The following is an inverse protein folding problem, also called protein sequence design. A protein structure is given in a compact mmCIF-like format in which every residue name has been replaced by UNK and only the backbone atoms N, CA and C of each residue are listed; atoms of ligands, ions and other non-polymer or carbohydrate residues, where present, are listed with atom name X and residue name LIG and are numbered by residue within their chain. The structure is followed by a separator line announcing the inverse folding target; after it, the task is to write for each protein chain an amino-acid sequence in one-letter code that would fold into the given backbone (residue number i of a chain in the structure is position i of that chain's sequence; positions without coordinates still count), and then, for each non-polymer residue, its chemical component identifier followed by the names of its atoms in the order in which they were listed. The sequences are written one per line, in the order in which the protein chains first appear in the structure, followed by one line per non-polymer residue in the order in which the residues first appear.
data_IF_588839001827
#
_entry.id   IF_588839001827
#
_cell.length_a   1.000
_cell.length_b   1.000
_cell.length_c   1.000
_cell.angle_alpha   90.00
_cell.angle_beta   90.00
_cell.angle_gamma   90.00
#
_symmetry.space_group_name_H-M   'P 1'
#
loop_
_entity.id
_entity.type
_entity.pdbx_description
1 polymer ?
#
# COMPACT_ATOMS: atom_id res chain seq x y z
N UNK A 1 13.19 -5.44 5.93
CA UNK A 1 11.73 -4.95 5.08
C UNK A 1 10.86 -5.48 5.88
N UNK A 2 10.91 -6.86 6.94
CA UNK A 2 9.89 -7.05 7.36
C UNK A 2 9.34 -6.48 8.35
N UNK A 3 9.97 -5.29 9.11
CA UNK A 3 9.57 -4.23 9.88
C UNK A 3 8.90 -3.61 9.57
N UNK A 4 9.35 -2.61 8.43
CA UNK A 4 7.88 -1.95 7.59
C UNK A 4 6.57 -2.19 7.52
N UNK A 5 6.48 -3.53 6.81
CA UNK A 5 5.16 -4.14 6.33
C UNK A 5 4.20 -4.33 8.22
N UNK A 6 4.75 -4.83 9.11
CA UNK A 6 4.40 -5.18 10.31
C UNK A 6 3.60 -4.40 10.73
N UNK A 7 4.72 -2.89 11.01
CA UNK A 7 4.39 -2.01 11.53
C UNK A 7 3.51 -1.64 10.41
N UNK A 8 3.19 -1.04 9.51
CA UNK A 8 1.98 -0.43 8.56
C UNK A 8 0.67 -1.59 8.79
N UNK A 9 0.68 -2.54 8.78
CA UNK A 9 -0.39 -3.66 8.72
C UNK A 9 -0.61 -3.47 10.17
N UNK A 10 -0.23 -3.23 11.43
CA UNK A 10 -0.27 -2.81 12.63
C UNK A 10 -1.43 -1.17 13.13
N UNK A 11 -0.92 -0.24 12.14
CA UNK A 11 -1.60 0.63 12.02
C UNK A 11 -2.86 0.49 11.03
N UNK A 12 -2.74 -0.47 9.86
CA UNK A 12 -3.79 -0.71 9.24
C UNK A 12 -5.18 -1.34 10.01
N UNK A 13 -5.13 -1.63 11.15
CA UNK A 13 -5.51 -2.63 12.10
C UNK A 13 -6.82 -1.38 12.30
N UNK A 14 -5.89 -0.36 12.93
CA UNK A 14 -6.74 0.61 13.50
C UNK A 14 -8.08 1.21 12.63
N UNK A 15 -7.76 0.71 11.15
CA UNK A 15 -8.28 1.90 10.07
C UNK A 15 -10.12 1.47 10.26
N UNK A 16 -10.59 2.24 10.69
CA UNK A 16 -11.95 1.73 10.71
C UNK A 16 -12.94 3.52 10.76
N UNK A 17 -14.66 3.42 11.30
CA UNK A 17 -15.42 4.83 10.58
C UNK A 17 -14.67 6.12 11.49
N UNK A 18 -13.52 6.10 12.22
CA UNK A 18 -12.90 7.16 13.30
C UNK A 18 -11.87 7.61 12.30
N UNK A 19 -11.85 7.71 11.00
CA UNK A 19 -10.57 7.22 10.31
C UNK A 19 -9.72 8.52 9.57
N UNK A 20 -9.86 9.82 10.18
CA UNK A 20 -8.98 10.72 10.10
C UNK A 20 -8.00 11.07 10.59
N UNK A 21 -7.87 11.11 11.80
CA UNK A 21 -6.27 10.50 12.58
C UNK A 21 -5.44 9.73 12.08
N UNK A 22 -6.21 8.48 11.91
CA UNK A 22 -5.33 6.98 11.28
C UNK A 22 -5.14 7.34 9.88
N UNK A 23 -5.87 7.72 8.86
CA UNK A 23 -5.86 8.23 7.87
C UNK A 23 -4.01 8.56 7.84
N UNK A 24 -4.24 10.19 8.14
CA UNK A 24 -3.07 11.18 8.73
C UNK A 24 -1.88 9.73 9.28
N UNK A 25 -1.87 9.32 10.13
CA UNK A 25 -0.91 8.97 10.81
C UNK A 25 -0.55 7.97 9.55
N UNK A 26 -1.05 7.13 8.67
CA UNK A 26 -0.71 6.15 7.71
C UNK A 26 0.13 6.73 6.77
N UNK A 27 -0.99 8.11 6.72
CA UNK A 27 0.07 8.87 5.33
C UNK A 27 1.22 9.36 5.31
N UNK A 28 1.52 9.63 6.78
CA UNK A 28 3.02 10.11 7.41
C UNK A 28 3.81 8.68 7.32
N UNK A 29 3.58 7.31 7.84
CA UNK A 29 4.35 6.63 7.88
C UNK A 29 4.50 6.15 6.07
N UNK A 30 3.75 6.36 5.16
CA UNK A 30 3.77 5.68 4.03
C UNK A 30 4.95 7.20 3.65
N UNK A 31 5.09 8.56 4.00
CA UNK A 31 5.65 9.19 3.46
C UNK A 31 7.49 9.16 4.03
N UNK A 32 7.30 8.68 5.10
CA UNK A 32 8.50 8.26 6.00
C UNK A 32 9.36 6.96 4.77
N UNK A 33 8.60 6.36 4.56
CA UNK A 33 8.45 4.67 3.57
C UNK A 33 9.10 4.66 2.10
N UNK A 34 8.48 6.14 1.52
CA UNK A 34 8.34 6.23 0.31
C UNK A 34 9.45 4.91 -0.77
N UNK A 35 10.77 4.61 -0.09
CA UNK A 35 11.17 3.73 -0.97
C UNK A 35 10.62 2.39 -1.04
N UNK A 36 9.55 1.79 0.41
CA UNK A 36 8.82 0.68 0.71
C UNK A 36 7.65 0.71 0.35
N UNK A 37 7.29 1.74 -1.09
CA UNK A 37 6.13 1.97 -1.47
C UNK A 37 5.48 0.50 -1.99
N UNK A 38 5.79 -0.16 -2.95
CA UNK A 38 5.07 -1.37 -3.05
C UNK A 38 5.04 -2.17 -1.79
N UNK A 39 5.62 -2.86 -0.61
CA UNK A 39 5.33 -3.39 0.17
C UNK A 39 3.90 -2.60 0.90
N UNK A 40 4.21 -1.19 1.10
CA UNK A 40 3.24 -0.51 1.58
C UNK A 40 1.53 -0.84 0.60
N UNK A 41 1.88 -0.16 -0.40
CA UNK A 41 0.85 -0.70 -1.41
C UNK A 41 0.37 -2.11 -1.23
N UNK A 42 1.49 -3.38 -1.44
CA UNK A 42 0.53 -4.91 -0.92
C UNK A 42 0.21 -4.71 0.18
N UNK A 43 0.16 -4.22 1.22
CA UNK A 43 -0.12 -4.56 2.47
C UNK A 43 -1.46 -3.93 2.64
N UNK A 44 -1.98 -2.69 2.10
CA UNK A 44 -3.19 -1.82 2.09
C UNK A 44 -4.35 -2.71 1.49
N UNK A 45 -3.24 -3.20 -0.10
CA UNK A 45 -4.63 -4.03 -1.12
C UNK A 45 -5.55 -5.08 -0.37
N UNK A 46 -3.97 -6.23 0.28
CA UNK A 46 -4.35 -7.42 1.48
C UNK A 46 -5.43 -6.73 2.65
N UNK A 47 -4.90 -6.24 3.26
CA UNK A 47 -5.76 -5.79 4.16
C UNK A 47 -7.26 -5.36 4.07
N UNK A 48 -7.36 -4.65 2.57
CA UNK A 48 -9.15 -4.47 2.28
C UNK A 48 -9.80 -5.53 2.15
N UNK A 49 -9.07 -6.51 1.60
CA UNK A 49 -9.53 -7.87 1.54
C UNK A 49 -10.52 -8.69 2.37
N UNK A 50 -9.17 -8.03 3.72
CA UNK A 50 -9.99 -9.20 4.83
C UNK A 50 -10.97 -8.67 5.68
N UNK A 51 -11.32 -7.20 5.19
CA UNK A 51 -12.16 -6.62 6.07
C UNK A 51 -13.53 -5.47 5.41
N UNK A 52 -14.27 -6.87 4.75
CA UNK A 52 -15.38 -6.01 3.38
C UNK A 52 -16.14 -4.95 4.35
N UNK A 53 -16.24 -4.83 5.83
CA UNK A 53 -17.15 -3.76 6.15
C UNK A 53 -16.52 -2.17 6.07
N UNK A 54 -15.82 -1.88 5.83
CA UNK A 54 -14.63 -0.69 6.14
C UNK A 54 -13.80 -0.51 5.02
N UNK A 55 -14.14 -1.03 3.66
CA UNK A 55 -13.99 -0.56 2.33
C UNK A 55 -13.41 0.52 1.81
N UNK A 56 -14.63 1.83 2.04
CA UNK A 56 -14.34 2.97 1.71
C UNK A 56 -13.18 3.84 2.23
N UNK A 57 -13.05 3.49 3.99
CA UNK A 57 -11.45 4.25 4.64
C UNK A 57 -10.52 3.92 3.77
N UNK A 58 -10.05 2.63 3.28
CA UNK A 58 -8.99 1.87 2.62
C UNK A 58 -9.13 3.23 1.01
N UNK A 59 -10.17 3.00 0.65
CA UNK A 59 -9.80 3.99 -0.47
C UNK A 59 -9.56 5.68 -0.20
N UNK A 60 -10.22 5.89 0.83
CA UNK A 60 -9.55 7.64 1.23
C UNK A 60 -8.48 7.16 2.05
N UNK A 61 -7.72 6.14 2.50
CA UNK A 61 -6.07 6.14 2.50
C UNK A 61 -5.38 5.81 1.11
N UNK A 62 -5.98 5.57 0.40
CA UNK A 62 -5.50 5.52 -0.57
C UNK A 62 -5.37 7.24 -1.72
N UNK A 63 -6.32 7.83 -1.45
CA UNK A 63 -6.37 9.10 -1.94
C UNK A 63 -5.78 10.22 -1.31
N UNK A 64 -5.59 9.94 0.29
CA UNK A 64 -4.27 10.66 0.91
C UNK A 64 -3.25 10.41 0.68
N UNK A 65 -2.85 9.11 0.15
CA UNK A 65 -1.54 8.93 -0.03
C UNK A 65 -1.06 9.53 -1.34
N UNK A 66 -1.81 9.46 -2.53
CA UNK A 66 -1.48 9.52 -4.22
C UNK A 66 -1.85 11.26 -3.73
N UNK A 67 -2.43 12.28 -2.65
CA UNK A 67 -2.47 13.45 -2.70
C UNK A 67 -1.31 14.31 -2.28
N UNK A 68 -1.11 13.98 -0.95
CA UNK A 68 0.14 13.94 -0.17
C UNK A 68 1.44 13.45 -0.19
N UNK A 69 1.72 12.42 -0.38
CA UNK A 69 2.93 11.99 -0.95
C UNK A 69 3.33 11.57 -2.58
N UNK A 70 2.67 11.22 -3.23
CA UNK A 70 2.46 10.75 -4.42
C UNK A 70 4.42 10.19 -5.19
N UNK A 71 4.23 10.35 -6.16
CA UNK A 71 5.45 9.91 -6.37
C UNK A 71 5.44 8.29 -6.53
N UNK A 72 6.48 7.61 -5.88
CA UNK A 72 6.46 6.28 -5.93
C UNK A 72 5.30 5.61 -5.93
N UNK A 73 4.41 6.19 -4.77
CA UNK A 73 3.23 5.88 -4.39
C UNK A 73 1.96 5.75 -5.56
N UNK A 74 1.78 6.73 -6.63
CA UNK A 74 0.63 6.84 -7.37
C UNK A 74 0.79 6.51 -8.34
N UNK A 75 2.77 5.72 -9.04
CA UNK A 75 3.03 4.72 -9.94
C UNK A 75 2.85 3.17 -9.52
N UNK A 76 2.89 2.83 -8.19
CA UNK A 76 2.19 1.48 -7.47
C UNK A 76 0.74 1.43 -7.56
N UNK A 77 0.03 2.17 -7.13
CA UNK A 77 -1.22 2.45 -7.26
C UNK A 77 -2.20 2.67 -8.62
N UNK A 78 -1.48 3.05 -9.46
CA UNK A 78 -1.78 3.20 -10.83
C UNK A 78 -2.52 1.92 -11.64
N UNK A 79 -1.56 0.65 -11.31
CA UNK A 79 -2.33 -0.59 -11.91
C UNK A 79 -3.20 -1.40 -10.53
N UNK A 80 -3.42 -0.49 -9.66
CA UNK A 80 -3.95 -1.47 -8.80
C UNK A 80 -5.81 -1.15 -8.21
N UNK A 81 -5.87 0.68 -8.91
CA UNK A 81 -6.33 1.15 -8.70
C UNK A 81 -8.33 0.80 -9.47
N UNK A 82 -7.83 0.58 -10.39
CA UNK A 82 -9.22 0.31 -11.17
C UNK A 82 -9.70 -1.54 -10.18
N UNK A 83 -9.05 -2.06 -9.61
CA UNK A 83 -9.24 -3.50 -9.30
C UNK A 83 -9.58 -3.11 -7.63
N UNK A 84 -9.28 -2.34 -6.86
CA UNK A 84 -9.33 -1.54 -5.91
C UNK A 84 -11.35 -1.04 -5.79
N UNK A 85 -11.46 0.05 -6.84
CA UNK A 85 -12.59 0.64 -6.91
C UNK A 85 -13.84 -0.08 -7.54
N UNK A 86 -13.29 -0.98 -8.35
CA UNK A 86 -14.22 -2.14 -8.43
C UNK A 86 -14.78 -3.21 -7.09
N UNK A 87 -13.71 -3.52 -6.41
CA UNK A 87 -14.24 -4.30 -5.52
C UNK A 87 -15.02 -2.99 -4.19
N UNK A 88 -14.28 -2.11 -3.64
CA UNK A 88 -14.98 -1.42 -2.78
C UNK A 88 -16.22 -1.23 -3.75
N UNK A 89 -16.68 -0.79 -4.87
CA UNK A 89 -18.08 -0.78 -5.50
C UNK A 89 -18.92 -1.41 -5.63
N UNK A 90 -18.73 -3.36 -5.62
CA UNK A 90 -18.84 -4.05 -6.09
C UNK A 90 -19.65 -4.35 -4.31
N UNK A 91 -18.58 -4.45 -3.24
CA UNK A 91 -19.42 -4.49 -2.12
C UNK A 91 -19.94 -3.25 -1.43
N UNK A 92 -20.12 -2.31 -1.79
CA UNK A 92 -20.80 -1.30 -1.39
C UNK A 92 -22.20 -1.10 -1.93
N UNK A 93 -22.85 -0.68 -0.52
CA UNK A 93 -24.39 0.20 -0.88
C UNK A 93 -24.02 1.38 -1.12
N UNK A 94 -25.67 1.74 -2.24
CA UNK A 94 -25.37 3.15 -2.25
C UNK A 94 -25.08 4.83 -2.02
N UNK A 95 -24.78 4.55 -0.56
CA UNK A 95 -23.81 5.59 0.23
C UNK A 95 -22.77 5.40 -0.73
N UNK A 96 -22.00 4.52 -0.39
CA UNK A 96 -20.74 3.92 -0.48
C UNK A 96 -20.45 4.30 -1.68
N UNK A 97 -21.31 3.71 -2.96
CA UNK A 97 -20.95 4.01 -4.40
C UNK A 97 -21.03 5.71 -4.70
N UNK A 98 -21.75 6.74 -3.67
CA UNK A 98 -21.67 7.63 -4.00
C UNK A 98 -20.46 8.44 -3.38
N UNK A 99 -19.67 8.03 -2.63
CA UNK A 99 -18.78 8.33 -2.10
C UNK A 99 -17.43 7.84 -2.70
N UNK A 100 -17.47 6.61 -3.32
CA UNK A 100 -16.05 6.34 -4.34
C UNK A 100 -16.37 7.33 -5.28
N UNK A 101 -17.59 7.11 -6.12
CA UNK A 101 -17.45 8.17 -7.08
C UNK A 101 -17.25 9.64 -7.34
N UNK A 102 -17.49 10.13 -6.27
CA UNK A 102 -17.10 11.68 -5.68
C UNK A 102 -15.13 11.65 -5.46
N UNK A 103 -14.79 10.34 -4.58
CA UNK A 103 -13.28 10.63 -4.39
C UNK A 103 -12.49 9.96 -6.10
N UNK A 104 -13.22 8.84 -6.64
CA UNK A 104 -12.37 9.20 -8.48
C UNK A 104 -12.31 10.97 -8.66
N UNK A 105 -13.39 11.44 -8.52
CA UNK A 105 -13.71 12.65 -9.58
C UNK A 105 -12.43 13.76 -9.05
N UNK A 106 -11.72 13.17 -7.78
CA UNK A 106 -10.36 14.47 -7.16
C UNK A 106 -8.86 13.87 -7.45
N UNK A 107 -9.16 12.41 -8.52
CA UNK A 107 -7.84 11.57 -8.96
C UNK A 107 -7.52 12.06 -10.69
N UNK A 108 -8.41 13.21 -10.64
CA UNK A 108 -8.04 13.91 -12.53
C UNK A 108 -7.17 14.80 -12.06
N UNK A 109 -5.92 14.33 -12.92
CA UNK A 109 -4.40 15.31 -13.08
C UNK A 109 -4.04 14.40 -12.23
N UNK A 110 -4.27 13.71 -11.54
CA UNK A 110 -3.10 12.49 -10.71
C UNK A 110 -2.51 11.91 -11.32
N UNK A 111 -3.62 10.80 -11.73
CA UNK A 111 -3.40 9.38 -12.55
C UNK A 111 -3.93 9.54 -14.21
N UNK A 112 -3.29 8.92 -14.90
CA UNK A 112 -3.57 8.86 -16.37
C UNK A 112 -4.88 8.77 -16.60
N UNK A 113 -5.64 9.73 -18.03
CA UNK A 113 -6.18 9.46 -17.80
C UNK A 113 -7.12 7.97 -18.80
N UNK A 114 -6.48 6.92 -19.38
CA UNK A 114 -6.53 5.92 -19.82
C UNK A 114 -6.88 4.68 -18.58
N UNK A 115 -6.22 4.76 -16.96
CA UNK A 115 -6.39 4.39 -15.68
C UNK A 115 -8.06 5.11 -15.03
N UNK A 116 -8.49 5.99 -15.49
CA UNK A 116 -9.32 6.65 -14.75
C UNK A 116 -10.50 6.00 -15.55
N UNK A 117 -10.46 6.26 -17.11
CA UNK A 117 -11.44 5.16 -18.20
C UNK A 117 -12.00 4.27 -17.71
N UNK A 118 -10.78 3.30 -17.55
CA UNK A 118 -11.31 2.02 -17.01
C UNK A 118 -11.89 2.14 -16.08
N UNK A 119 -11.65 3.03 -14.79
CA UNK A 119 -13.03 2.95 -13.75
C UNK A 119 -14.26 3.59 -14.04
N UNK A 120 -14.70 4.57 -14.95
CA UNK A 120 -15.60 5.06 -15.65
C UNK A 120 -16.25 4.19 -16.22
N UNK A 121 -15.87 3.59 -17.01
CA UNK A 121 -16.66 2.40 -17.98
C UNK A 121 -17.15 1.45 -16.91
N UNK A 122 -16.59 1.12 -15.74
CA UNK A 122 -16.98 0.35 -14.56
C UNK A 122 -18.14 1.13 -14.16
N UNK A 123 -17.98 2.01 -13.28
CA UNK A 123 -19.09 3.07 -12.78
C UNK A 123 -20.47 2.93 -13.46
N UNK A 124 -20.05 3.37 -15.13
CA UNK A 124 -20.81 3.37 -15.78
C UNK A 124 -22.18 1.84 -15.93
N UNK A 125 -21.10 0.93 -15.79
CA UNK A 125 -21.94 -0.59 -15.59
C UNK A 125 -22.59 -1.36 -14.35
N UNK A 126 -22.33 -0.24 -13.63
CA UNK A 126 -22.30 -0.35 -12.16
C UNK A 126 -23.90 -0.18 -12.30
N UNK A 127 -24.49 1.42 -12.94
CA UNK A 127 -25.21 2.26 -12.54
C UNK A 127 -26.67 1.47 -13.72
N UNK A 128 -25.93 0.47 -14.74
CA UNK A 128 -27.17 -0.33 -15.65
C UNK A 128 -27.81 -1.35 -15.01
N UNK A 129 -26.95 -1.94 -14.12
CA UNK A 129 -27.69 -3.07 -13.24
C UNK A 129 -29.00 -2.71 -12.87
N UNK A 130 -29.93 -3.77 -12.46
CA UNK A 130 -31.07 -3.24 -11.48
C UNK A 130 -30.94 -3.67 -10.55
N UNK A 131 -31.19 -3.05 -9.45
CA UNK A 131 -31.10 -4.04 -8.12
C UNK A 131 -31.48 -5.44 -7.96
N UNK A 132 -30.82 -6.51 -8.64
CA UNK A 132 -30.79 -7.72 -8.38
C UNK A 132 -29.96 -8.06 -7.28
N UNK A 133 -30.67 -8.58 -6.06
CA UNK A 133 -29.83 -9.73 -5.13
C UNK A 133 -28.34 -9.97 -5.69
N UNK A 134 -27.28 -9.55 -5.23
CA UNK A 134 -26.17 -9.74 -5.32
C UNK A 134 -25.83 -11.19 -5.15
N UNK A 135 -25.32 -12.24 -6.66
CA UNK A 135 -24.70 -13.37 -6.05
C UNK A 135 -23.39 -12.71 -5.55
N UNK A 136 -22.60 -14.09 -4.88
CA UNK A 136 -21.52 -13.99 -4.94
C UNK A 136 -20.36 -14.64 -5.72
N UNK A 137 -20.31 -13.57 -6.47
CA UNK A 137 -19.18 -13.87 -7.47
C UNK A 137 -17.81 -13.74 -6.95
N UNK A 138 -17.08 -14.16 -6.14
CA UNK A 138 -16.02 -14.25 -5.63
C UNK A 138 -14.85 -14.40 -6.49
N UNK A 139 -15.10 -14.26 -7.64
CA UNK A 139 -14.06 -14.39 -8.98
C UNK A 139 -13.17 -12.83 -8.57
N UNK A 140 -13.07 -12.21 -8.16
CA UNK A 140 -12.23 -11.01 -7.90
C UNK A 140 -11.12 -11.35 -6.60
N UNK A 141 -11.63 -12.56 -5.74
CA UNK A 141 -10.47 -12.54 -4.69
C UNK A 141 -9.05 -13.01 -5.68
N UNK A 142 -9.54 -13.96 -6.91
CA UNK A 142 -8.56 -14.92 -7.23
C UNK A 142 -7.38 -14.21 -8.29
N UNK A 143 -7.91 -13.39 -9.45
CA UNK A 143 -6.98 -12.26 -10.25
C UNK A 143 -6.27 -11.56 -8.74
N UNK A 144 -6.63 -10.60 -8.03
CA UNK A 144 -5.81 -9.94 -7.20
C UNK A 144 -4.96 -11.15 -6.33
N UNK A 145 -4.79 -12.13 -5.87
CA UNK A 145 -4.16 -13.05 -5.44
C UNK A 145 -2.79 -13.27 -6.99
N UNK A 146 -3.40 -14.01 -8.49
CA UNK A 146 -2.22 -13.90 -9.08
C UNK A 146 -1.47 -12.55 -9.03
N UNK A 147 -2.11 -11.72 -9.28
CA UNK A 147 -1.11 -10.23 -9.94
C UNK A 147 -0.38 -9.90 -8.39
N UNK A 148 -0.83 -10.07 -7.28
CA UNK A 148 -0.09 -10.00 -5.71
C UNK A 148 1.27 -10.87 -5.69
N UNK A 149 0.87 -11.88 -6.43
CA UNK A 149 1.96 -12.90 -5.79
C UNK A 149 3.39 -12.33 -7.36
N UNK A 150 2.52 -12.50 -8.30
CA UNK A 150 3.87 -11.53 -9.38
C UNK A 150 4.63 -10.44 -9.04
N UNK A 151 4.00 -9.56 -8.22
CA UNK A 151 4.74 -8.14 -7.57
C UNK A 151 5.20 -8.90 -6.88
N UNK A 152 5.19 -9.23 -5.86
CA UNK A 152 6.03 -10.48 -4.91
C UNK A 152 7.31 -10.49 -5.84
N UNK A 153 7.26 -11.26 -6.62
CA UNK A 153 7.76 -12.23 -7.54
C UNK A 153 8.96 -11.41 -7.93
N UNK A 154 8.55 -10.12 -8.39
CA UNK A 154 9.57 -8.54 -9.10
C UNK A 154 10.32 -8.17 -8.05
N UNK A 155 9.70 -7.76 -6.89
CA UNK A 155 10.40 -7.24 -5.73
C UNK A 155 11.32 -8.16 -5.49
N UNK A 156 11.34 -9.29 -5.62
CA UNK A 156 12.56 -10.15 -5.14
C UNK A 156 13.56 -10.69 -5.97
N UNK A 157 13.19 -10.02 -7.45
CA UNK A 157 14.13 -10.12 -8.41
C UNK A 157 15.24 -9.30 -8.68
N UNK A 158 14.94 -7.75 -8.50
CA UNK A 158 15.74 -6.70 -8.35
C UNK A 158 16.26 -5.84 -7.59
N UNK A 159 17.09 -6.99 -6.59
CA UNK A 159 17.60 -6.85 -5.18
C UNK A 159 18.55 -7.96 -5.40
N UNK A 160 19.26 -8.82 -6.34
CA UNK A 160 19.78 -9.51 -6.03
C UNK A 160 20.80 -9.72 -7.09
N UNK A 161 21.00 -8.96 -8.18
CA UNK A 161 21.82 -8.17 -8.91
C UNK A 161 23.12 -7.29 -8.81
N UNK A 162 23.78 -7.30 -7.65
CA UNK A 162 25.14 -6.57 -7.26
C UNK A 162 25.66 -7.50 -7.09
N UNK A 163 26.34 -8.77 -8.01
CA UNK A 163 27.75 -9.40 -7.54
C UNK A 163 28.23 -10.56 -7.88
N UNK A 164 28.08 -9.88 -10.02
CA UNK A 164 28.82 -10.90 -10.62
C UNK A 164 30.26 -10.29 -10.70
N UNK A 165 31.26 -10.61 -9.67
CA UNK A 165 32.68 -10.58 -10.08
C UNK A 165 33.25 -11.78 -11.22
N UNK A 166 33.71 -11.45 -12.30
CA UNK A 166 34.49 -12.23 -13.12
C UNK A 166 35.59 -12.60 -12.55
N UNK A 167 35.86 -13.88 -13.58
CA UNK A 167 36.65 -14.84 -13.02
C UNK A 167 37.84 -14.71 -13.20
N UNK A 168 38.77 -15.16 -12.32
CA UNK A 168 40.18 -14.93 -12.12
C UNK A 168 40.66 -16.48 -11.72
N UNK A 169 41.02 -17.48 -12.48
CA UNK A 169 42.09 -18.07 -12.25
C UNK A 169 43.74 -18.34 -12.69
N UNK A 170 45.10 -18.46 -12.39
CA UNK A 170 44.82 -19.57 -11.68
C UNK A 170 46.40 -19.36 -10.66
N UNK A 171 46.35 -20.17 -10.02
CA UNK A 171 47.58 -20.51 -9.66
C UNK A 171 47.72 -21.47 -8.07
N UNK A 172 48.21 -23.38 -8.43
CA UNK A 172 48.56 -24.56 -8.32
C UNK A 172 49.04 -24.54 -6.84
N UNK A 173 48.49 -25.77 -6.17
CA UNK A 173 49.28 -26.17 -4.81
C UNK A 173 49.74 -26.72 -3.44
N UNK A 174 49.14 -27.28 -2.90
CA UNK A 174 50.18 -27.77 -1.75
C UNK A 174 48.65 -27.34 -0.60
N UNK A 175 48.14 -28.46 0.09
CA UNK A 175 48.75 -29.70 0.69
C UNK A 175 48.36 -29.38 2.64
N UNK A 176 47.17 -29.64 3.17
CA UNK A 176 47.37 -30.39 3.83
C UNK A 176 47.98 -29.52 5.88
N UNK A 177 47.06 -28.99 6.84
CA UNK A 177 46.60 -29.53 8.10
C UNK A 177 45.57 -29.09 8.72
N UNK A 178 44.98 -30.09 10.07
CA UNK A 178 44.32 -30.00 11.33
C UNK A 178 44.54 -29.32 12.05
N UNK A 179 43.73 -28.05 12.44
CA UNK A 179 43.24 -28.67 14.04
C UNK A 179 42.11 -27.50 14.90
N UNK A 180 41.55 -28.23 15.49
CA UNK A 180 40.53 -27.60 16.81
C UNK A 180 40.47 -26.24 17.39
N UNK A 181 39.58 -25.82 17.73
CA UNK A 181 38.73 -24.54 18.54
C UNK A 181 38.63 -23.11 19.08
N UNK A 182 37.73 -22.87 19.26
CA UNK A 182 37.50 -22.74 20.92
C UNK A 182 36.12 -21.43 20.86
N UNK A 183 35.84 -21.69 21.50
CA UNK A 183 34.21 -20.86 21.85
C UNK A 183 34.31 -19.55 22.30
N UNK A 184 33.51 -18.44 22.18
CA UNK A 184 32.91 -18.08 23.10
C UNK A 184 31.65 -16.97 22.24
N UNK A 185 30.46 -17.28 22.76
CA UNK A 185 29.89 -16.57 24.70
C UNK A 185 29.60 -14.97 24.92
N UNK A 186 28.01 -14.88 24.44
CA UNK A 186 27.82 -13.54 24.94
C UNK A 186 28.35 -11.80 24.46
N UNK A 187 27.25 -11.01 24.26
CA UNK A 187 25.80 -10.67 24.57
C UNK A 187 25.81 -9.29 24.88
N UNK A 188 24.84 -9.05 25.55
CA UNK A 188 24.49 -7.30 25.91
C UNK A 188 24.18 -6.20 24.85
N UNK A 189 23.43 -5.51 24.82
CA UNK A 189 21.98 -5.09 25.76
C UNK A 189 21.05 -3.70 25.03
N UNK A 190 19.70 -4.08 25.22
CA UNK A 190 19.22 -2.54 24.86
C UNK A 190 19.57 -1.29 25.27
N UNK A 191 19.26 -0.37 24.48
CA UNK A 191 19.20 1.04 24.84
C UNK A 191 18.18 1.71 23.80
N UNK A 192 16.71 1.49 24.39
CA UNK A 192 15.43 2.10 23.72
C UNK A 192 15.61 3.70 24.56
N UNK A 193 14.99 5.02 24.15
CA UNK A 193 15.09 5.82 24.68
C UNK A 193 15.21 7.30 24.06
N UNK A 194 14.59 8.10 24.22
CA UNK A 194 13.43 8.73 23.76
C UNK A 194 12.71 9.75 23.01
N UNK A 195 11.72 9.43 22.57
CA UNK A 195 10.79 10.81 22.25
C UNK A 195 11.18 12.18 22.40
N UNK A 196 11.68 12.98 21.46
CA UNK A 196 11.63 14.67 21.68
C UNK A 196 10.54 15.28 20.47
N UNK A 197 9.39 15.08 20.88
CA UNK A 197 8.72 16.88 20.62
C UNK A 197 8.65 17.51 19.77
N UNK A 198 7.86 17.40 18.57
CA UNK A 198 7.24 18.02 17.81
C UNK A 198 6.92 19.22 18.23
N UNK A 199 7.30 20.79 17.83
CA UNK A 199 6.65 22.18 17.91
C UNK A 199 5.37 21.97 17.20
N UNK A 200 4.24 22.00 17.77
CA UNK A 200 3.32 22.97 17.19
C UNK A 200 3.67 24.12 16.45
N UNK A 201 3.35 24.56 14.93
CA UNK A 201 2.81 25.69 14.32
C UNK A 201 1.51 25.64 13.48
N UNK A 202 0.56 26.00 14.46
CA UNK A 202 -0.90 26.33 14.59
C UNK A 202 -0.56 27.48 13.28
N UNK A 203 -1.46 27.21 11.76
CA UNK A 203 -1.49 28.69 11.08
C UNK A 203 -2.54 28.33 10.41
N UNK A 204 -3.95 29.73 10.60
CA UNK A 204 -5.15 29.21 9.94
C UNK A 204 -5.64 29.49 9.24
N UNK A 205 -6.71 28.54 8.69
CA UNK A 205 -7.43 28.78 6.80
C UNK A 205 -9.23 28.58 7.42
N UNK A 206 -9.56 29.57 7.94
CA UNK A 206 -11.06 30.19 8.08
C UNK A 206 -11.69 30.05 6.47
N UNK A 207 -12.59 29.49 6.01
CA UNK A 207 -13.61 29.76 5.72
C UNK A 207 -13.47 30.04 3.90
N UNK A 208 -13.91 29.26 3.02
CA UNK A 208 -15.30 29.73 2.41
C UNK A 208 -15.96 28.47 1.81
N UNK A 209 -16.92 28.83 3.34
CA UNK A 209 -18.03 28.07 2.75
C UNK A 209 -19.50 28.76 2.58
N UNK A 210 -19.61 29.17 0.84
CA UNK A 210 -21.56 29.26 0.69
C UNK A 210 -21.24 29.64 -0.36
N UNK A 211 -22.46 28.99 -0.75
CA UNK A 211 -23.48 29.03 -1.42
C UNK A 211 -23.63 29.46 -2.78
N UNK A 212 -23.46 28.45 -4.04
CA UNK A 212 -24.89 28.36 -5.25
C UNK A 212 -25.62 27.07 -5.50
#
# INVERSE_FOLDING_TARGET
MADVKAEYVKALNELSDSSKPVINFLTMLAQDNINHADIIVAAIVERLRLNPGNNIHYLYLVDSIVKNVGGKYTLSFEQWLPQLVKYVMGQGNEGVRKRVIRTRGTWTGIFKPGVLKKIDEYIATCRRQPAHPQHPSLHMGEVLVEVLVEVLVEVCTHHTAAGAMLPGTPATRSTHSTCSQHRDHRGHEHHLRPFARLPQQLLPLHTAFRNA
#
